data_IF_603429663651
#
_entry.id   IF_603429663651
#
_cell.length_a   1.000
_cell.length_b   1.000
_cell.length_c   1.000
_cell.angle_alpha   90.00
_cell.angle_beta   90.00
_cell.angle_gamma   90.00
#
_symmetry.space_group_name_H-M   'P 1'
#
loop_
_entity.id
_entity.type
_entity.pdbx_description
1 polymer ?
#
# COMPACT_ATOMS: atom_id res chain seq x y z
N UNK A 1 20.39 -6.59 -11.51
CA UNK A 1 19.59 -5.68 -10.72
C UNK A 1 19.32 -6.65 -9.45
N UNK A 2 19.91 -6.45 -8.35
CA UNK A 2 19.30 -7.25 -7.27
C UNK A 2 18.48 -6.58 -6.36
N UNK A 3 17.36 -7.11 -5.82
CA UNK A 3 15.96 -6.56 -5.03
C UNK A 3 15.54 -7.21 -4.07
N UNK A 4 15.65 -6.28 -3.21
CA UNK A 4 14.87 -7.07 -1.41
C UNK A 4 13.37 -6.65 -1.09
N UNK A 5 12.30 -7.07 -1.72
CA UNK A 5 10.87 -5.99 -1.12
C UNK A 5 10.79 -6.87 0.64
N UNK A 6 10.72 -6.27 1.59
CA UNK A 6 10.25 -6.49 2.96
C UNK A 6 8.66 -6.19 2.86
N UNK A 7 8.04 -7.28 3.46
CA UNK A 7 6.22 -7.71 3.37
C UNK A 7 6.33 -8.01 2.07
N UNK A 8 7.12 -8.66 1.51
CA UNK A 8 7.58 -9.51 0.20
C UNK A 8 6.11 -10.47 -0.13
N UNK A 9 6.22 -11.13 0.90
CA UNK A 9 4.96 -11.87 0.72
C UNK A 9 3.13 -11.60 0.78
N UNK A 10 3.55 -10.46 1.11
CA UNK A 10 2.14 -9.90 1.04
C UNK A 10 1.54 -9.69 -0.16
N UNK A 11 0.41 -8.76 0.21
CA UNK A 11 -0.56 -8.65 -1.24
C UNK A 11 0.25 -8.10 -2.19
N UNK A 12 0.76 -6.56 -1.78
CA UNK A 12 1.37 -5.45 -2.96
C UNK A 12 2.97 -6.53 -2.86
N UNK A 13 3.20 -6.93 -2.19
CA UNK A 13 4.63 -7.61 -2.19
C UNK A 13 5.08 -8.48 -3.16
N UNK A 14 4.06 -9.55 -3.44
CA UNK A 14 3.95 -10.14 -4.24
C UNK A 14 3.77 -9.41 -5.57
N UNK A 15 3.05 -8.86 -5.81
CA UNK A 15 2.51 -8.44 -7.74
C UNK A 15 3.56 -7.01 -7.79
N UNK A 16 3.99 -6.70 -6.72
CA UNK A 16 5.53 -5.52 -7.09
C UNK A 16 6.74 -6.93 -7.76
N UNK A 17 6.90 -8.15 -6.66
CA UNK A 17 7.89 -9.19 -7.58
C UNK A 17 7.52 -9.98 -8.98
N UNK A 18 5.91 -10.20 -8.74
CA UNK A 18 5.61 -10.43 -10.26
C UNK A 18 6.20 -9.77 -11.16
N UNK A 19 5.56 -8.59 -10.59
CA UNK A 19 5.99 -7.51 -12.55
C UNK A 19 7.41 -7.42 -12.65
N UNK A 20 8.23 -7.12 -11.33
CA UNK A 20 9.83 -7.09 -11.29
C UNK A 20 9.95 -8.65 -12.28
N UNK A 21 9.80 -9.70 -11.92
CA UNK A 21 10.28 -10.27 -12.91
C UNK A 21 10.11 -10.61 -14.33
N UNK A 22 8.27 -10.50 -14.71
CA UNK A 22 7.89 -10.12 -15.83
C UNK A 22 8.88 -9.57 -16.67
N UNK A 23 9.16 -8.34 -16.36
CA UNK A 23 9.40 -6.74 -16.81
C UNK A 23 10.26 -6.19 -16.92
N UNK A 24 11.46 -6.97 -15.93
CA UNK A 24 12.86 -6.19 -15.61
C UNK A 24 13.77 -7.06 -16.13
N UNK A 25 15.38 -6.60 -15.78
CA UNK A 25 16.73 -7.49 -15.84
C UNK A 25 17.05 -7.52 -15.00
N UNK A 26 16.41 -8.31 -13.44
CA UNK A 26 16.84 -8.96 -12.78
C UNK A 26 17.34 -9.84 -12.38
N UNK A 27 18.80 -10.01 -11.45
CA UNK A 27 19.45 -10.95 -11.35
C UNK A 27 19.43 -12.10 -10.38
N UNK A 28 18.77 -10.90 -9.26
CA UNK A 28 17.91 -11.54 -8.03
C UNK A 28 17.06 -10.78 -7.37
N UNK A 29 16.13 -11.89 -6.75
CA UNK A 29 14.73 -11.00 -6.13
C UNK A 29 14.41 -11.61 -4.80
N UNK A 30 14.71 -11.01 -3.67
CA UNK A 30 14.40 -11.81 -2.05
C UNK A 30 13.25 -10.73 -1.85
N UNK A 31 12.16 -11.56 -1.44
CA UNK A 31 10.62 -11.70 -0.58
C UNK A 31 11.32 -12.15 0.90
N UNK A 32 11.54 -10.58 1.84
CA UNK A 32 11.33 -10.62 2.92
C UNK A 32 9.92 -10.54 3.95
N UNK A 33 9.75 -11.43 4.78
CA UNK A 33 8.49 -11.45 5.66
C UNK A 33 8.32 -12.12 6.54
N UNK A 34 7.94 -12.00 7.21
CA UNK A 34 7.66 -13.15 8.90
C UNK A 34 6.26 -14.04 8.36
N UNK A 35 5.48 -13.86 7.19
CA UNK A 35 4.77 -15.05 6.97
C UNK A 35 4.63 -15.58 5.97
N UNK A 36 4.02 -16.67 5.53
CA UNK A 36 4.32 -17.20 3.82
C UNK A 36 3.43 -16.73 3.16
N UNK A 37 4.34 -16.91 1.85
CA UNK A 37 3.23 -16.16 0.58
C UNK A 37 2.00 -16.39 0.79
N UNK A 38 1.16 -15.90 0.38
CA UNK A 38 -0.59 -15.72 0.58
C UNK A 38 -0.81 -16.14 -1.07
N UNK A 39 -0.06 -16.03 -2.12
CA UNK A 39 -0.32 -16.25 -3.23
C UNK A 39 1.12 -17.85 -4.18
N UNK A 40 0.85 -18.82 -4.90
CA UNK A 40 1.31 -19.29 -5.58
C UNK A 40 2.84 -18.39 -5.89
N UNK A 41 4.17 -18.73 -5.97
CA UNK A 41 5.11 -18.31 -6.42
C UNK A 41 5.83 -18.95 -7.44
N UNK A 42 6.10 -18.34 -8.72
CA UNK A 42 6.58 -18.99 -10.13
C UNK A 42 7.92 -19.78 -9.53
N UNK A 43 8.22 -20.78 -10.23
CA UNK A 43 9.41 -21.43 -9.68
C UNK A 43 10.33 -20.69 -10.84
N UNK A 44 11.26 -19.45 -9.88
CA UNK A 44 11.70 -18.38 -10.96
C UNK A 44 13.22 -18.69 -9.82
N UNK A 45 14.37 -19.16 -10.55
CA UNK A 45 15.67 -19.32 -9.73
C UNK A 45 16.25 -18.02 -9.41
N UNK A 46 15.76 -16.90 -9.86
CA UNK A 46 16.45 -15.31 -9.59
C UNK A 46 15.37 -15.32 -8.18
N UNK A 47 14.22 -15.51 -7.91
CA UNK A 47 13.24 -15.54 -6.49
C UNK A 47 13.49 -16.08 -5.45
N UNK A 48 14.14 -15.88 -4.28
CA UNK A 48 13.97 -16.29 -3.06
C UNK A 48 13.10 -15.89 -1.95
N UNK A 49 12.75 -16.43 -1.07
CA UNK A 49 12.09 -16.38 0.35
C UNK A 49 12.47 -16.42 1.25
N UNK A 50 12.88 -15.36 1.86
CA UNK A 50 13.40 -15.07 3.65
C UNK A 50 12.48 -15.15 4.53
N UNK A 51 12.38 -15.98 5.49
CA UNK A 51 11.13 -15.90 6.74
C UNK A 51 11.77 -14.72 7.64
N UNK A 52 11.68 -13.68 8.13
CA UNK A 52 12.34 -13.41 9.09
C UNK A 52 10.88 -12.29 9.87
N UNK A 53 11.62 -11.45 10.71
CA UNK A 53 11.21 -10.41 11.26
C UNK A 53 11.79 -8.87 10.79
N UNK A 54 10.96 -8.19 10.50
CA UNK A 54 11.33 -6.84 10.06
C UNK A 54 12.41 -6.10 11.37
N UNK A 55 11.55 -6.73 12.55
CA UNK A 55 12.47 -5.68 13.81
C UNK A 55 13.79 -6.18 14.05
N UNK A 56 13.57 -7.39 13.93
CA UNK A 56 15.17 -8.15 14.35
C UNK A 56 16.22 -7.64 13.05
N UNK A 57 17.33 -6.74 13.47
CA UNK A 57 18.15 -6.20 12.58
C UNK A 57 19.37 -7.04 11.80
N UNK A 58 19.57 -8.13 12.52
CA UNK A 58 20.74 -8.73 11.80
C UNK A 58 19.59 -9.81 10.77
N UNK A 59 18.14 -10.24 11.09
CA UNK A 59 17.96 -10.63 9.95
C UNK A 59 17.52 -9.83 8.99
N UNK A 60 17.62 -8.30 8.89
CA UNK A 60 17.57 -7.34 7.67
C UNK A 60 18.91 -7.35 7.38
N UNK A 61 19.99 -7.03 7.74
CA UNK A 61 21.13 -7.30 7.77
C UNK A 61 21.49 -8.59 6.82
N UNK A 62 21.38 -9.37 7.29
CA UNK A 62 21.91 -10.87 6.06
C UNK A 62 21.15 -10.68 4.99
N UNK A 63 19.76 -10.13 4.48
CA UNK A 63 18.79 -9.61 3.28
C UNK A 63 19.24 -8.73 2.84
N UNK A 64 19.67 -7.75 3.07
CA UNK A 64 19.93 -6.12 2.23
C UNK A 64 21.07 -6.44 2.60
N UNK A 65 22.03 -6.98 2.28
CA UNK A 65 23.60 -7.08 2.15
C UNK A 65 24.60 -6.91 0.85
N UNK A 66 25.51 -6.64 0.48
CA UNK A 66 26.79 -6.40 -0.16
C UNK A 66 25.94 -6.87 -1.98
N UNK A 67 25.89 -5.84 -2.49
CA UNK A 67 25.27 -6.28 -4.04
C UNK A 67 23.43 -6.15 -3.95
N UNK A 68 23.08 -5.36 -3.09
CA UNK A 68 21.45 -5.36 -2.99
C UNK A 68 22.00 -4.07 -3.88
N UNK A 69 20.72 -3.43 -4.63
CA UNK A 69 20.56 -2.59 -5.47
C UNK A 69 20.01 -1.41 -5.08
N UNK A 70 18.86 -2.38 -4.95
CA UNK A 70 17.38 -1.41 -4.28
C UNK A 70 16.48 -2.77 -3.59
N UNK A 71 15.64 -1.78 -2.18
CA UNK A 71 14.86 -2.23 -1.80
C UNK A 71 13.33 -1.52 -1.79
N UNK A 72 12.41 -2.25 -2.16
CA UNK A 72 10.71 -1.81 -2.00
C UNK A 72 10.39 -2.43 0.04
N UNK A 73 10.34 -1.12 0.34
CA UNK A 73 9.82 -1.21 1.88
C UNK A 73 8.39 -0.98 2.07
N UNK A 74 7.92 -2.63 1.86
CA UNK A 74 6.42 -2.79 2.17
C UNK A 74 5.95 -3.45 3.65
N UNK A 75 6.95 -4.16 4.19
CA UNK A 75 6.65 -4.45 5.12
C UNK A 75 6.04 -3.22 6.35
N UNK A 76 4.68 -3.73 6.91
CA UNK A 76 4.03 -3.03 7.90
C UNK A 76 2.74 -4.03 8.62
N UNK A 77 2.50 -3.96 9.69
CA UNK A 77 1.53 -3.96 11.19
C UNK A 77 0.31 -2.78 10.02
N UNK A 78 -0.96 -3.23 9.33
CA UNK A 78 -2.35 -2.30 9.44
C UNK A 78 -2.22 -0.91 10.69
N UNK A 79 -3.31 -0.39 9.81
CA UNK A 79 -3.24 0.43 11.09
C UNK A 79 -4.60 0.25 12.45
N UNK A 80 -5.36 -0.71 12.06
CA UNK A 80 -6.36 -1.30 13.17
C UNK A 80 -5.12 -2.19 14.32
N UNK A 81 -4.40 -2.69 12.88
CA UNK A 81 -3.53 -3.32 14.82
C UNK A 81 -2.00 -2.54 15.21
N UNK A 82 -2.09 -1.48 14.77
CA UNK A 82 -0.75 -0.52 15.06
C UNK A 82 -1.74 0.56 15.82
N UNK A 83 -2.92 0.22 15.74
CA UNK A 83 -4.06 1.73 16.79
C UNK A 83 -4.07 0.19 17.93
N UNK A 84 -4.04 -0.77 18.31
CA UNK A 84 -4.42 -1.49 18.83
C UNK A 84 -3.77 -2.10 19.79
N UNK A 85 -2.23 -2.51 18.87
CA UNK A 85 -1.32 -2.78 19.80
C UNK A 85 0.00 -1.68 19.26
N UNK A 86 -0.21 -0.38 20.27
CA UNK A 86 1.05 0.63 19.76
C UNK A 86 2.22 -0.18 19.74
N UNK A 87 3.09 -0.23 20.94
CA UNK A 87 4.27 -1.16 20.77
C UNK A 87 4.68 -2.05 20.01
N UNK A 88 3.81 -2.69 19.38
CA UNK A 88 3.83 -4.29 18.14
C UNK A 88 3.94 -2.64 17.04
N UNK A 89 3.15 -1.91 16.89
CA UNK A 89 2.76 -0.52 15.88
C UNK A 89 4.29 -0.23 15.83
N UNK A 90 5.07 0.74 16.79
CA UNK A 90 6.51 1.30 16.56
C UNK A 90 7.75 0.58 16.28
N UNK A 91 7.39 -0.95 17.02
CA UNK A 91 8.40 -2.31 16.80
C UNK A 91 8.58 -2.26 15.22
N UNK A 92 7.31 -3.32 14.93
CA UNK A 92 7.12 -2.99 12.89
C UNK A 92 7.63 -1.81 12.59
N UNK A 93 6.75 -0.99 12.43
CA UNK A 93 6.25 0.15 11.30
C UNK A 93 8.01 1.44 11.42
N UNK A 94 8.15 2.03 12.82
CA UNK A 94 9.24 2.22 12.54
C UNK A 94 10.76 2.04 13.06
N UNK A 95 10.81 0.73 13.77
CA UNK A 95 12.11 0.53 14.41
C UNK A 95 12.75 -0.53 12.73
N UNK A 96 11.38 -1.45 12.59
CA UNK A 96 12.12 -1.91 11.24
C UNK A 96 12.08 -1.06 9.97
N UNK A 97 11.52 0.13 9.87
CA UNK A 97 11.44 1.11 9.19
C UNK A 97 13.44 1.55 9.03
N UNK A 98 13.45 1.69 10.40
CA UNK A 98 14.74 2.35 10.83
C UNK A 98 16.30 0.85 10.35
N UNK A 99 15.68 -0.10 11.09
CA UNK A 99 16.61 -1.45 10.93
C UNK A 99 16.85 -1.70 9.03
N UNK A 100 16.07 -1.08 8.56
CA UNK A 100 16.00 -1.21 6.84
C UNK A 100 16.83 -0.28 6.49
N UNK A 101 16.76 1.27 6.65
CA UNK A 101 17.63 2.46 6.37
C UNK A 101 19.09 2.20 6.85
N UNK A 102 19.28 1.57 7.73
CA UNK A 102 20.20 1.42 8.69
C UNK A 102 21.41 0.25 7.85
N UNK A 103 20.79 -0.81 7.42
CA UNK A 103 21.35 -1.83 6.88
C UNK A 103 21.63 -1.17 5.37
N UNK A 104 20.92 -0.32 4.64
CA UNK A 104 21.26 0.23 3.42
C UNK A 104 22.20 1.03 3.38
N UNK A 105 22.22 2.01 4.44
CA UNK A 105 23.63 2.79 4.89
C UNK A 105 24.67 2.00 5.18
N UNK A 106 25.09 0.91 5.46
CA UNK A 106 26.12 0.46 5.67
C UNK A 106 26.71 -0.26 4.29
N UNK A 107 25.86 -0.06 3.55
CA UNK A 107 26.54 -0.87 1.87
C UNK A 107 27.36 0.33 1.33
N UNK A 108 27.19 1.45 1.46
CA UNK A 108 28.07 2.69 0.95
C UNK A 108 27.61 2.87 -0.25
N UNK A 109 26.82 1.54 -0.74
CA UNK A 109 26.67 2.06 -2.34
C UNK A 109 25.46 2.84 -2.35
N UNK A 110 24.45 3.83 -1.49
CA UNK A 110 23.36 4.50 -2.20
C UNK A 110 22.18 3.48 -2.79
N UNK A 111 21.92 2.59 -1.92
CA UNK A 111 20.56 1.81 -3.03
C UNK A 111 19.68 2.65 -3.19
N UNK A 112 18.65 2.41 -4.49
CA UNK A 112 17.43 2.69 -4.06
C UNK A 112 16.31 2.21 -3.24
N UNK A 113 15.95 3.29 -2.63
CA UNK A 113 14.88 2.85 -1.58
C UNK A 113 13.34 3.14 -1.72
N UNK A 114 12.48 2.79 -2.03
CA UNK A 114 10.70 2.40 -2.30
C UNK A 114 10.06 2.52 -0.82
N UNK A 115 9.89 3.14 0.01
CA UNK A 115 8.80 3.30 1.09
C UNK A 115 7.91 3.72 1.19
N UNK A 116 6.74 2.28 1.38
CA UNK A 116 5.18 2.75 1.09
C UNK A 116 4.68 3.42 2.76
N UNK A 117 4.52 4.29 2.21
CA UNK A 117 3.18 5.82 2.92
C UNK A 117 2.27 5.83 2.77
N UNK A 118 0.97 6.40 3.21
CA UNK A 118 0.20 5.95 3.60
C UNK A 118 -0.82 7.45 3.16
N UNK A 119 -2.12 7.78 3.10
CA UNK A 119 -3.17 8.64 3.08
C UNK A 119 -2.99 9.20 4.80
N UNK A 120 -2.96 7.76 5.80
CA UNK A 120 -3.31 7.77 7.01
C UNK A 120 -2.26 9.13 7.61
N UNK A 121 -1.20 9.43 7.07
CA UNK A 121 -0.07 10.55 7.43
C UNK A 121 -1.22 11.83 7.25
N UNK A 122 -2.23 12.10 7.45
CA UNK A 122 -3.05 13.15 7.20
C UNK A 122 -4.24 13.05 8.14
N UNK A 123 -4.73 13.95 8.83
CA UNK A 123 -5.72 13.75 9.53
C UNK A 123 -5.89 15.16 10.56
N UNK A 124 -7.04 14.93 11.32
CA UNK A 124 -7.87 16.32 11.92
C UNK A 124 -8.31 17.25 10.97
N UNK A 125 -8.09 18.72 10.76
CA UNK A 125 -8.91 19.79 10.44
C UNK A 125 -8.34 19.94 9.04
N UNK A 126 -8.67 18.26 7.83
CA UNK A 126 -7.88 18.66 7.07
C UNK A 126 -9.16 19.43 5.70
N UNK A 127 -8.30 20.08 4.57
CA UNK A 127 -8.85 20.52 3.38
C UNK A 127 -9.88 20.11 2.26
N UNK A 128 -10.80 20.51 1.47
CA UNK A 128 -11.07 19.55 0.61
C UNK A 128 -10.30 17.78 0.06
N UNK A 129 -9.16 18.76 -0.37
CA UNK A 129 -8.39 17.86 -1.00
C UNK A 129 -6.65 17.97 -0.50
N UNK A 130 -6.21 16.81 -0.35
CA UNK A 130 -4.91 16.71 0.36
C UNK A 130 -4.02 16.70 -0.82
N UNK A 131 -2.55 16.74 -0.60
CA UNK A 131 -1.83 16.35 -1.64
C UNK A 131 -0.64 17.07 -0.47
N UNK A 132 0.65 17.02 -1.47
CA UNK A 132 2.39 16.66 -0.87
C UNK A 132 2.56 18.22 -0.08
N UNK A 133 1.69 19.33 -0.20
CA UNK A 133 1.87 20.58 0.52
C UNK A 133 1.25 20.56 1.77
N UNK A 134 -0.14 19.66 2.19
CA UNK A 134 -0.79 19.61 3.24
C UNK A 134 0.11 19.14 4.57
N UNK A 135 -0.33 19.89 5.36
CA UNK A 135 0.97 19.64 6.64
C UNK A 135 0.46 17.74 6.97
N UNK A 136 1.30 17.60 7.78
CA UNK A 136 1.02 15.77 8.46
C UNK A 136 0.97 16.23 9.34
N UNK A 137 -0.20 15.76 10.15
CA UNK A 137 -1.24 15.50 11.02
C UNK A 137 -1.76 13.85 11.53
N UNK A 138 -1.04 13.29 12.08
CA UNK A 138 -1.96 11.82 11.78
C UNK A 138 -2.58 11.79 12.96
N UNK A 139 -3.60 11.05 12.80
CA UNK A 139 -4.60 11.10 14.00
C UNK A 139 -4.51 9.13 14.56
N UNK A 140 -3.85 8.67 13.95
CA UNK A 140 -3.55 7.34 14.29
C UNK A 140 -1.87 6.61 14.73
N UNK A 141 -1.41 6.05 15.37
CA UNK A 141 -0.10 5.40 15.98
C UNK A 141 0.56 5.01 13.85
N UNK A 142 -0.34 4.51 13.76
CA UNK A 142 -0.05 3.98 12.05
C UNK A 142 0.31 5.28 11.39
N UNK A 143 0.09 6.30 10.98
CA UNK A 143 -0.13 7.62 10.64
C UNK A 143 1.09 8.04 11.22
N UNK A 144 1.41 8.01 12.53
CA UNK A 144 2.57 9.03 12.95
C UNK A 144 3.65 7.53 12.53
N UNK A 145 3.82 6.85 12.55
CA UNK A 145 5.02 5.96 12.12
C UNK A 145 5.10 5.75 10.76
N UNK A 146 4.37 5.97 9.68
CA UNK A 146 4.41 6.46 8.39
C UNK A 146 4.81 7.54 8.75
N UNK A 147 4.42 8.72 8.86
CA UNK A 147 5.05 10.29 8.62
C UNK A 147 6.54 10.43 9.25
N UNK A 148 6.31 9.78 10.43
CA UNK A 148 8.04 9.42 11.00
C UNK A 148 9.38 8.82 9.75
N UNK A 149 8.69 7.40 9.36
CA UNK A 149 8.89 6.93 8.10
C UNK A 149 9.32 8.27 6.99
N UNK A 150 8.59 8.90 6.24
CA UNK A 150 8.78 9.82 5.48
C UNK A 150 10.24 10.46 5.51
N UNK A 151 9.91 11.38 7.16
CA UNK A 151 11.39 12.10 7.28
C UNK A 151 12.53 10.91 7.79
N UNK A 152 12.40 10.33 8.13
CA UNK A 152 13.96 9.25 7.94
C UNK A 152 14.24 9.22 6.68
N UNK A 153 13.62 8.30 5.34
CA UNK A 153 13.96 8.60 4.16
C UNK A 153 14.30 10.03 3.85
N UNK A 154 13.79 11.01 3.71
CA UNK A 154 13.93 12.03 3.19
C UNK A 154 15.32 12.36 3.50
N UNK A 155 15.96 12.30 5.31
CA UNK A 155 17.21 12.44 5.94
C UNK A 155 18.46 11.55 5.36
N UNK A 156 18.23 10.14 5.71
CA UNK A 156 19.21 9.28 4.95
C UNK A 156 19.18 10.05 3.51
N UNK A 157 18.31 10.25 2.41
CA UNK A 157 18.37 10.39 1.28
C UNK A 157 19.65 11.72 0.66
N UNK A 158 18.89 12.65 1.82
CA UNK A 158 19.62 13.80 2.15
C UNK A 158 21.04 14.23 2.30
N UNK A 159 21.54 12.69 3.00
CA UNK A 159 22.82 12.94 3.15
C UNK A 159 23.70 11.79 2.58
N UNK A 160 23.05 11.53 1.35
CA UNK A 160 23.31 10.51 0.33
C UNK A 160 23.79 9.02 1.14
N UNK A 161 23.05 8.04 1.90
CA UNK A 161 23.13 6.79 2.51
C UNK A 161 22.64 6.26 1.60
N UNK A 162 21.56 6.62 0.86
CA UNK A 162 20.24 5.91 0.10
C UNK A 162 19.62 6.91 -1.32
N UNK A 163 19.21 6.54 -2.20
CA UNK A 163 18.18 7.23 -2.84
C UNK A 163 16.96 6.49 -2.40
N UNK A 164 16.59 7.49 -1.92
CA UNK A 164 15.12 7.15 -1.26
C UNK A 164 14.29 7.65 -1.84
N UNK A 165 12.79 7.41 -2.08
CA UNK A 165 11.31 8.13 -2.20
C UNK A 165 10.33 7.05 -1.26
N UNK A 166 9.29 7.77 -0.61
CA UNK A 166 8.33 7.68 0.34
C UNK A 166 7.24 8.00 -0.89
N UNK A 167 5.93 7.06 -1.06
CA UNK A 167 5.19 7.08 -1.84
C UNK A 167 3.84 7.25 -0.85
N UNK A 168 2.80 8.27 -0.87
CA UNK A 168 1.57 7.93 0.19
C UNK A 168 0.84 7.06 -0.57
N UNK A 169 0.43 6.33 -0.73
CA UNK A 169 -0.34 5.11 -1.32
C UNK A 169 -2.08 6.04 -0.44
N UNK A 170 -3.03 5.94 -0.98
CA UNK A 170 -4.77 5.57 -1.27
C UNK A 170 -4.91 4.64 -0.92
N UNK A 171 -6.10 4.69 -0.23
CA UNK A 171 -6.76 3.38 0.02
C UNK A 171 -6.92 2.52 -1.03
N UNK A 172 -6.64 1.02 -0.86
CA UNK A 172 -5.97 0.37 -1.98
C UNK A 172 -7.07 -0.60 -1.74
N UNK A 173 -7.97 -0.77 -2.89
CA UNK A 173 -9.34 -1.59 -3.39
C UNK A 173 -9.21 -1.81 -4.75
N UNK A 174 -9.57 -3.25 -4.59
CA UNK A 174 -9.96 -4.21 -3.91
C UNK A 174 -9.22 -5.00 -3.99
N UNK A 175 -8.68 -5.16 -2.36
CA UNK A 175 -7.60 -6.25 -1.82
C UNK A 175 -8.84 -8.02 -2.24
N UNK A 176 -7.85 -9.19 -2.78
CA UNK A 176 -8.62 -10.17 -2.51
C UNK A 176 -8.33 -10.88 -0.85
N UNK A 177 -8.67 -12.15 -0.77
CA UNK A 177 -8.47 -12.99 0.33
C UNK A 177 -9.72 -12.72 1.31
N UNK A 178 -9.26 -12.89 2.64
CA UNK A 178 -10.10 -12.81 3.89
C UNK A 178 -9.60 -10.93 4.08
N UNK A 179 -11.10 -10.82 4.81
CA UNK A 179 -11.25 -9.22 5.83
C UNK A 179 -9.64 -9.21 6.69
N UNK A 180 -9.13 -8.40 6.60
CA UNK A 180 -8.46 -7.67 7.61
C UNK A 180 -8.96 -7.16 9.02
N UNK A 181 -7.84 -6.37 9.73
CA UNK A 181 -8.42 -5.58 10.90
C UNK A 181 -7.91 -3.92 10.70
N UNK A 182 -7.86 -3.78 9.54
CA UNK A 182 -8.45 -2.55 8.47
C UNK A 182 -9.41 -1.31 8.45
N UNK A 183 -9.73 -0.59 9.00
CA UNK A 183 -10.98 0.39 8.94
C UNK A 183 -11.60 0.08 7.88
N UNK A 184 -10.94 0.21 7.15
CA UNK A 184 -11.16 -0.08 5.18
C UNK A 184 -11.40 -1.34 4.80
N UNK A 185 -11.25 -1.95 5.73
CA UNK A 185 -11.29 -4.07 5.10
C UNK A 185 -12.79 -3.76 4.40
N UNK A 186 -13.98 -3.19 5.12
CA UNK A 186 -15.12 -3.25 4.14
C UNK A 186 -15.30 -2.51 2.56
N UNK A 187 -14.41 -1.59 2.29
CA UNK A 187 -14.40 -1.07 1.22
C UNK A 187 -14.15 -1.87 0.00
N UNK A 188 -13.23 -3.11 0.32
CA UNK A 188 -13.04 -4.31 -0.54
C UNK A 188 -14.12 -5.31 0.00
N UNK A 189 -14.30 -5.60 0.76
CA UNK A 189 -15.27 -6.82 1.06
C UNK A 189 -16.72 -6.27 0.31
N UNK A 190 -16.92 -5.17 0.27
CA UNK A 190 -18.28 -4.76 -0.73
C UNK A 190 -18.38 -4.72 -1.78
N UNK A 191 -16.88 -4.83 -2.39
CA UNK A 191 -16.91 -5.55 -3.68
C UNK A 191 -16.69 -6.91 -4.03
N UNK A 192 -15.54 -7.63 -3.02
CA UNK A 192 -15.09 -8.88 -3.56
C UNK A 192 -16.10 -9.89 -3.00
N UNK A 193 -17.32 -9.55 -1.76
CA UNK A 193 -17.86 -10.41 -1.36
C UNK A 193 -19.14 -11.16 -2.44
N UNK A 194 -19.49 -10.02 -2.55
CA UNK A 194 -20.96 -9.89 -3.66
C UNK A 194 -20.29 -10.06 -5.33
N UNK A 195 -19.21 -10.03 -6.02
CA UNK A 195 -18.63 -10.53 -6.83
C UNK A 195 -18.70 -12.26 -6.79
N UNK A 196 -18.09 -12.69 -5.96
CA UNK A 196 -17.68 -13.76 -5.63
C UNK A 196 -19.22 -14.64 -5.41
N UNK A 197 -19.86 -13.54 -5.21
CA UNK A 197 -21.76 -14.38 -4.55
C UNK A 197 -21.98 -14.65 -3.28
N UNK A 198 -20.84 -13.88 -1.88
CA UNK A 198 -21.23 -13.82 -0.91
C UNK A 198 -22.08 -12.36 -0.74
N UNK A 199 -22.47 -12.73 0.85
CA UNK A 199 -22.74 -11.39 1.21
C UNK A 199 -21.65 -10.45 1.96
N UNK A 200 -22.20 -9.16 1.90
CA UNK A 200 -20.94 -7.89 2.83
C UNK A 200 -21.66 -7.20 3.20
N UNK A 201 -21.14 -6.36 4.47
CA UNK A 201 -21.66 -5.44 5.38
C UNK A 201 -21.17 -4.33 4.97
N UNK A 202 -21.57 -3.28 4.98
CA UNK A 202 -21.48 -1.89 4.67
C UNK A 202 -21.30 -1.36 6.18
N UNK A 203 -20.54 -0.62 7.12
CA UNK A 203 -20.55 -0.28 8.26
C UNK A 203 -20.90 1.49 8.43
N UNK A 204 -20.62 1.81 6.87
CA UNK A 204 -20.67 3.13 7.08
C UNK A 204 -22.12 3.67 6.09
N UNK A 205 -22.48 5.07 5.91
CA UNK A 205 -22.98 5.85 5.06
C UNK A 205 -23.14 5.37 3.73
N UNK A 206 -23.86 5.49 3.08
CA UNK A 206 -23.68 5.52 1.18
C UNK A 206 -23.20 6.52 0.89
N UNK A 207 -22.94 7.63 1.57
CA UNK A 207 -22.57 9.30 1.04
C UNK A 207 -21.27 9.64 1.64
N UNK A 208 -20.55 8.46 2.55
CA UNK A 208 -19.64 8.49 2.76
C UNK A 208 -18.54 8.54 1.52
N UNK A 209 -17.63 9.25 1.53
CA UNK A 209 -16.62 9.37 0.58
C UNK A 209 -15.22 8.92 1.33
N UNK A 210 -14.76 8.24 -0.31
CA UNK A 210 -13.32 7.80 0.13
C UNK A 210 -12.22 7.81 -1.25
N UNK A 211 -10.94 8.04 -0.83
CA UNK A 211 -10.03 8.24 -1.42
C UNK A 211 -9.25 6.93 -1.92
N UNK A 212 -9.72 6.65 -3.81
CA UNK A 212 -8.96 5.45 -3.73
C UNK A 212 -7.88 5.00 -4.57
N UNK A 213 -7.52 4.01 -4.79
CA UNK A 213 -6.72 3.33 -5.75
C UNK A 213 -6.97 1.79 -6.05
N UNK A 214 -6.97 1.62 -7.61
CA UNK A 214 -6.52 -0.15 -7.70
C UNK A 214 -4.81 -0.46 -7.49
N UNK A 215 -5.27 -1.80 -6.82
CA UNK A 215 -3.84 -2.33 -6.79
C UNK A 215 -3.00 -2.24 -8.05
N UNK A 216 -3.81 -2.40 -9.20
CA UNK A 216 -2.88 -1.94 -10.40
C UNK A 216 -2.27 -0.83 -10.58
N UNK A 217 -2.57 -0.25 -10.23
CA UNK A 217 -2.18 1.46 -10.15
C UNK A 217 -0.94 1.39 -8.77
N UNK A 218 -1.64 1.47 -7.73
CA UNK A 218 -0.24 1.45 -6.22
C UNK A 218 0.54 0.39 -6.69
N UNK A 219 0.83 -0.52 -7.66
CA UNK A 219 1.81 -1.38 -7.83
C UNK A 219 2.65 -0.83 -9.42
N UNK A 220 1.63 -0.36 -10.35
CA UNK A 220 2.52 0.44 -11.14
C UNK A 220 3.38 1.73 -10.70
N UNK A 221 2.40 2.72 -9.46
CA UNK A 221 3.29 3.62 -8.87
C UNK A 221 4.47 3.18 -8.29
N UNK A 222 4.40 2.29 -7.62
CA UNK A 222 5.63 1.58 -6.89
C UNK A 222 6.69 1.49 -7.67
N UNK A 223 6.60 1.16 -8.70
CA UNK A 223 7.85 0.71 -9.76
C UNK A 223 7.78 1.94 -10.71
N UNK A 224 7.29 2.85 -10.57
CA UNK A 224 7.31 4.12 -11.52
C UNK A 224 8.14 4.69 -10.75
N UNK A 225 7.84 4.89 -9.68
CA UNK A 225 8.67 5.49 -8.38
C UNK A 225 10.16 5.39 -8.18
N UNK A 226 10.32 3.96 -8.45
CA UNK A 226 11.34 3.08 -8.10
C UNK A 226 12.27 3.55 -9.89
N UNK A 227 11.84 3.71 -10.78
CA UNK A 227 12.35 4.12 -12.09
C UNK A 227 12.84 5.14 -12.58
N UNK A 228 12.46 6.51 -11.75
CA UNK A 228 12.64 7.85 -11.75
C UNK A 228 13.68 8.54 -11.41
N UNK A 229 14.42 9.22 -12.11
CA UNK A 229 15.52 9.69 -11.72
C UNK A 229 15.81 10.48 -10.26
N UNK A 230 17.11 10.35 -9.44
CA UNK A 230 16.47 10.68 -7.99
C UNK A 230 16.31 12.35 -7.83
N UNK A 231 16.68 13.03 -8.73
CA UNK A 231 16.43 14.87 -9.12
C UNK A 231 15.08 15.06 -9.14
N UNK A 232 14.34 13.84 -10.18
CA UNK A 232 12.64 13.86 -9.77
C UNK A 232 12.16 14.37 -8.93
N UNK A 233 12.74 14.12 -7.50
CA UNK A 233 12.56 13.87 -6.38
C UNK A 233 12.29 15.30 -5.80
N UNK A 234 13.62 16.15 -6.52
CA UNK A 234 13.93 17.38 -5.98
C UNK A 234 13.77 17.83 -4.11
N UNK A 235 13.98 18.32 -3.61
CA UNK A 235 14.34 18.22 -2.11
C UNK A 235 13.24 17.64 -0.76
N UNK A 236 12.01 17.03 -1.13
CA UNK A 236 11.25 16.26 -0.58
C UNK A 236 11.12 15.38 -1.43
N UNK A 237 11.71 13.71 -0.78
CA UNK A 237 11.74 12.64 -1.13
C UNK A 237 9.95 12.06 -1.16
N UNK A 238 9.12 12.59 -0.42
CA UNK A 238 8.31 12.19 -0.34
C UNK A 238 7.08 12.38 -1.00
N UNK A 239 5.95 11.11 -1.98
CA UNK A 239 5.08 11.82 -3.14
C UNK A 239 3.46 11.52 -2.42
N UNK A 240 2.26 12.05 -2.82
CA UNK A 240 1.38 11.36 -2.96
C UNK A 240 0.81 11.15 -4.04
N UNK A 241 0.67 9.83 -4.23
CA UNK A 241 0.49 8.93 -5.50
C UNK A 241 -1.02 9.57 -5.84
N UNK A 242 -1.18 9.63 -6.83
CA UNK A 242 -3.32 10.01 -7.73
C UNK A 242 -3.84 8.66 -7.12
N UNK A 243 -4.84 9.00 -6.79
CA UNK A 243 -6.24 8.32 -6.78
C UNK A 243 -7.99 9.39 -7.34
N UNK A 244 -8.95 8.08 -7.01
CA UNK A 244 -10.41 9.13 -7.07
C UNK A 244 -10.64 9.18 -5.74
N UNK A 245 -12.18 9.86 -5.69
CA UNK A 245 -12.61 10.14 -4.81
C UNK A 245 -14.04 9.36 -5.21
N UNK A 246 -14.44 8.77 -4.53
CA UNK A 246 -16.15 8.09 -4.52
C UNK A 246 -17.08 7.80 -3.66
N UNK A 247 -17.90 7.80 -3.45
CA UNK A 247 -18.82 7.65 -2.76
C UNK A 247 -19.23 6.04 -2.87
N UNK A 248 -19.36 5.64 -1.26
CA UNK A 248 -19.60 4.18 -1.03
C UNK A 248 -20.65 3.78 -1.60
N UNK A 249 -21.78 4.75 -1.72
CA UNK A 249 -23.37 4.22 -2.38
C UNK A 249 -22.62 4.00 -3.71
N UNK A 250 -22.10 4.51 -4.87
CA UNK A 250 -21.79 4.95 -5.72
C UNK A 250 -20.57 3.34 -6.15
N UNK A 251 -19.89 2.85 -4.96
CA UNK A 251 -19.12 1.61 -5.17
C UNK A 251 -20.34 0.48 -4.84
N UNK A 252 -21.26 0.62 -4.32
CA UNK A 252 -22.17 -0.48 -4.27
C UNK A 252 -23.11 -0.49 -5.55
N UNK A 253 -23.57 0.69 -6.37
CA UNK A 253 -23.91 0.92 -7.71
C UNK A 253 -23.16 0.09 -8.76
N UNK A 254 -21.75 0.68 -8.64
CA UNK A 254 -20.58 -0.24 -9.14
C UNK A 254 -20.68 -2.13 -9.53
N UNK A 255 -20.82 -2.24 -8.20
CA UNK A 255 -20.95 -3.79 -8.47
C UNK A 255 -22.16 -4.52 -8.97
N UNK A 256 -23.36 -3.55 -9.03
CA UNK A 256 -24.20 -4.21 -9.60
C UNK A 256 -24.65 -3.97 -10.99
N UNK A 257 -23.72 -2.99 -11.75
CA UNK A 257 -23.24 -2.85 -13.27
C UNK A 257 -22.64 -3.88 -13.31
N UNK A 258 -21.59 -3.88 -12.95
CA UNK A 258 -20.34 -5.32 -12.62
C UNK A 258 -21.16 -6.84 -12.42
N UNK A 259 -21.76 -7.09 -11.66
CA UNK A 259 -22.49 -8.57 -11.21
C UNK A 259 -23.64 -8.27 -11.21
N UNK A 260 -24.39 -7.46 -11.51
CA UNK A 260 -26.00 -7.57 -11.85
C UNK A 260 -26.41 -7.44 -10.49
N UNK A 261 -28.28 -7.19 -10.99
CA UNK A 261 -28.69 -6.96 -9.61
C UNK A 261 -28.75 -8.11 -8.09
N UNK A 262 -28.44 -9.20 -8.40
CA UNK A 262 -28.45 -10.32 -7.18
C UNK A 262 -26.89 -9.98 -6.93
N UNK A 263 -25.85 -9.40 -7.39
CA UNK A 263 -24.53 -8.31 -6.52
C UNK A 263 -24.73 -7.76 -5.63
N UNK A 264 -25.42 -6.80 -6.04
CA UNK A 264 -26.22 -5.46 -5.28
C UNK A 264 -27.08 -5.73 -4.29
N UNK A 265 -27.81 -6.73 -4.12
CA UNK A 265 -28.60 -7.52 -3.72
C UNK A 265 -28.20 -7.83 -2.07
N UNK A 266 -26.33 -8.53 -2.52
CA UNK A 266 -25.99 -8.90 -1.41
C UNK A 266 -25.13 -8.20 -0.68
N UNK A 267 -25.55 -6.36 -0.37
CA UNK A 267 -25.06 -5.65 -0.14
C UNK A 267 -25.41 -4.95 1.41
N UNK A 268 -25.06 -5.34 2.72
CA UNK A 268 -26.02 -4.75 3.45
C UNK A 268 -25.43 -3.87 4.13
N UNK A 269 -26.20 -2.66 4.73
CA UNK A 269 -26.07 -1.70 5.05
C UNK A 269 -26.49 -1.51 6.85
N UNK A 270 -25.48 -1.85 7.45
CA UNK A 270 -25.45 -1.74 8.60
C UNK A 270 -24.65 -0.95 9.55
N UNK A 271 -24.88 0.68 9.84
CA UNK A 271 -24.07 1.59 10.24
C UNK A 271 -23.28 1.35 11.65
N UNK A 272 -21.48 1.26 11.59
CA UNK A 272 -21.38 1.11 12.87
C UNK A 272 -20.60 2.54 13.15
N UNK A 273 -20.85 3.10 14.27
CA UNK A 273 -20.88 4.63 14.23
C UNK A 273 -19.24 4.81 15.29
N UNK A 274 -18.44 3.70 15.26
CA UNK A 274 -17.42 3.54 15.42
C UNK A 274 -16.13 3.88 14.06
N UNK A 275 -16.47 2.61 13.26
CA UNK A 275 -16.07 2.68 11.74
C UNK A 275 -16.37 4.04 11.48
N UNK A 276 -18.02 4.45 11.06
CA UNK A 276 -18.09 5.73 10.48
C UNK A 276 -17.38 7.17 10.99
N UNK A 277 -16.61 6.91 12.42
CA UNK A 277 -16.09 8.20 12.85
C UNK A 277 -14.55 7.98 12.09
N UNK A 278 -14.31 7.07 12.21
CA UNK A 278 -12.63 6.64 12.07
C UNK A 278 -12.88 7.34 10.46
N UNK A 279 -13.41 6.70 9.56
CA UNK A 279 -13.68 6.91 7.86
C UNK A 279 -13.51 8.30 7.18
N UNK A 280 -14.75 8.97 8.56
CA UNK A 280 -15.07 10.19 8.62
C UNK A 280 -13.97 11.43 8.61
N UNK A 281 -12.74 10.88 9.16
CA UNK A 281 -11.52 11.83 9.63
C UNK A 281 -10.36 11.51 8.37
N UNK A 282 -10.79 10.35 7.70
CA UNK A 282 -9.78 10.68 6.56
C UNK A 282 -9.93 11.07 5.47
N UNK A 283 -8.88 11.19 4.38
CA UNK A 283 -9.06 12.64 3.59
C UNK A 283 -9.81 12.20 2.27
N UNK A 284 -11.11 12.44 2.01
CA UNK A 284 -11.85 12.54 1.42
C UNK A 284 -11.55 12.71 -0.35
N UNK A 285 -10.44 13.51 -0.45
CA UNK A 285 -9.94 14.17 -1.54
C UNK A 285 -8.88 13.91 -1.70
N UNK A 286 -8.14 14.23 -3.07
CA UNK A 286 -6.71 13.59 -3.37
C UNK A 286 -6.46 15.00 -4.28
N UNK A 287 -5.12 15.38 -4.05
CA UNK A 287 -4.77 16.26 -4.89
C UNK A 287 -3.10 16.14 -5.08
N UNK A 288 -2.41 15.57 -6.76
CA UNK A 288 -1.39 14.80 -6.53
C UNK A 288 -0.75 15.67 -8.28
N UNK A 289 -0.74 17.00 -7.93
CA UNK A 289 -0.10 17.87 -9.26
C UNK A 289 1.41 17.21 -9.70
N UNK A 290 1.94 17.45 -8.67
CA UNK A 290 3.47 16.71 -9.12
C UNK A 290 3.47 15.34 -9.36
N UNK A 291 2.78 14.22 -9.00
CA UNK A 291 3.39 13.02 -9.01
C UNK A 291 2.83 12.83 -10.36
N UNK A 292 1.50 13.48 -10.98
CA UNK A 292 1.16 13.69 -12.16
C UNK A 292 1.60 13.96 -12.68
N UNK A 293 2.47 15.46 -12.94
CA UNK A 293 3.75 15.86 -14.10
C UNK A 293 4.81 15.18 -14.08
N UNK A 294 4.65 14.02 -12.61
CA UNK A 294 6.24 12.68 -13.21
C UNK A 294 5.77 11.71 -13.66
N UNK A 295 4.31 11.44 -14.36
CA UNK A 295 4.24 10.55 -14.96
C UNK A 295 3.53 9.56 -14.36
N UNK A 296 3.12 9.76 -12.89
CA UNK A 296 1.55 9.39 -12.15
C UNK A 296 0.39 8.69 -13.06
N UNK A 297 -0.08 7.76 -12.98
CA UNK A 297 -1.62 7.83 -13.34
C UNK A 297 -2.48 7.15 -12.35
N UNK A 298 -3.94 7.47 -12.01
CA UNK A 298 -4.79 7.41 -11.18
C UNK A 298 -5.47 6.43 -12.31
N UNK A 299 -6.46 5.47 -11.96
CA UNK A 299 -7.77 4.85 -12.19
C UNK A 299 -8.81 5.69 -12.50
N UNK A 300 -9.43 6.00 -13.78
CA UNK A 300 -10.38 6.64 -14.06
C UNK A 300 -11.54 6.83 -13.07
N UNK A 301 -12.07 5.77 -12.15
CA UNK A 301 -13.04 5.55 -11.15
C UNK A 301 -13.45 4.11 -11.23
N UNK A 302 -14.40 3.78 -10.20
CA UNK A 302 -14.35 2.71 -9.26
C UNK A 302 -14.58 1.68 -10.50
N UNK A 303 -15.36 1.36 -11.43
CA UNK A 303 -15.65 0.71 -12.92
C UNK A 303 -14.26 0.03 -13.05
N UNK A 304 -13.36 1.04 -13.10
CA UNK A 304 -11.64 0.53 -13.56
C UNK A 304 -11.52 -0.60 -12.55
N UNK A 305 -11.80 -0.11 -11.61
CA UNK A 305 -11.22 -1.12 -10.04
C UNK A 305 -11.99 -1.99 -10.29
N UNK A 306 -13.08 -2.16 -10.35
CA UNK A 306 -13.83 -3.54 -10.53
C UNK A 306 -13.51 -4.35 -11.54
N UNK A 307 -13.51 -3.62 -12.71
CA UNK A 307 -12.63 -4.33 -13.63
C UNK A 307 -11.41 -4.87 -13.39
N UNK A 308 -10.24 -4.09 -12.91
CA UNK A 308 -9.54 -4.87 -12.54
C UNK A 308 -9.48 -6.05 -11.34
N UNK A 309 -10.27 -6.00 -10.79
CA UNK A 309 -10.32 -7.17 -9.76
C UNK A 309 -11.33 -8.21 -10.46
N UNK A 310 -12.08 -8.25 -11.40
CA UNK A 310 -12.55 -9.00 -12.14
C UNK A 310 -11.94 -9.91 -12.73
N UNK A 311 -10.34 -9.38 -13.15
CA UNK A 311 -9.91 -9.72 -14.49
C UNK A 311 -8.53 -10.50 -13.64
N UNK A 312 -8.19 -10.03 -12.46
CA UNK A 312 -7.20 -10.32 -11.64
C UNK A 312 -7.21 -11.45 -10.62
N UNK A 313 -8.49 -11.01 -9.44
CA UNK A 313 -8.45 -11.92 -8.53
C UNK A 313 -9.94 -12.62 -8.12
N UNK A 314 -10.97 -12.10 -8.81
CA UNK A 314 -12.31 -12.88 -8.90
C UNK A 314 -11.79 -14.41 -9.38
N UNK A 315 -11.08 -14.83 -9.84
CA UNK A 315 -11.03 -16.21 -9.88
C UNK A 315 -10.87 -16.71 -8.87
N UNK A 316 -10.05 -16.18 -8.48
CA UNK A 316 -8.44 -16.96 -7.10
C UNK A 316 -9.63 -17.02 -6.06
N UNK A 317 -10.33 -15.47 -5.59
CA UNK A 317 -11.61 -15.50 -4.78
C UNK A 317 -12.42 -16.23 -4.54
N UNK A 318 -12.98 -16.77 -5.65
CA UNK A 318 -13.84 -17.76 -5.63
C UNK A 318 -13.68 -19.11 -5.07
N UNK A 319 -12.22 -19.37 -5.02
CA UNK A 319 -11.68 -20.50 -4.85
C UNK A 319 -11.09 -20.66 -3.10
N UNK A 320 -11.47 -19.68 -2.54
CA UNK A 320 -11.30 -18.78 -1.26
C UNK A 320 -12.08 -19.49 -0.11
N UNK A 321 -13.44 -19.98 -0.64
CA UNK A 321 -14.85 -20.27 -0.33
C UNK A 321 -14.67 -21.53 0.41
#
# INVERSE_FOLDING_TARGET
MRIVITGGCGFLGQRVALQLLAQRDVDGLVLFDNAPSTLPLPDDKRLKVVTGDIADREAVRRVISTGTDSVFHLAAVVSGQAEADTDLGYRVNLDGTRAVLDACRALGTCPRVVFASSLAVYGGALPPAVGDETPLTPQTSYGTQKAIGELLVNDYSRKGFIDGRAVRLPTVVVRPGRPNRAASTFASSMIREPLAGREAVCPVSPDTVMALASPRRIVAGLLHAHDLPADAFGASRSLQLPGFSVAVGEMAAAVGRAGGEAAYARIYWEPDLQIQQIISGWPQGLQAPRAEALGFVADSGIDEVIQAFIEDDLAMQKQLV
#
